data_IF_831359093188
#
_entry.id   IF_831359093188
#
_cell.length_a   1.000
_cell.length_b   1.000
_cell.length_c   1.000
_cell.angle_alpha   90.00
_cell.angle_beta   90.00
_cell.angle_gamma   90.00
#
_symmetry.space_group_name_H-M   'P 1'
#
loop_
_entity.id
_entity.type
_entity.pdbx_description
1 polymer ?
#
# COMPACT_ATOMS: atom_id res chain seq x y z
N UNK A 1 13.72 4.15 -8.55
CA UNK A 1 13.80 4.24 -7.62
C UNK A 1 11.94 3.64 -7.08
N UNK A 2 12.19 2.53 -6.97
CA UNK A 2 11.04 2.14 -7.01
C UNK A 2 10.04 1.90 -5.36
N UNK A 3 8.96 2.52 -4.91
CA UNK A 3 8.63 1.88 -3.52
C UNK A 3 8.64 0.42 -3.46
N UNK A 4 8.76 -0.11 -2.43
CA UNK A 4 8.76 -1.24 -1.44
C UNK A 4 7.99 -0.95 -0.39
N UNK A 5 6.65 -1.78 -0.19
CA UNK A 5 5.64 -1.69 1.38
C UNK A 5 6.12 -3.32 1.69
N UNK A 6 6.32 -2.82 3.17
CA UNK A 6 6.82 -4.13 3.61
C UNK A 6 6.20 -4.24 5.35
N UNK A 7 6.52 -4.90 5.88
CA UNK A 7 5.79 -5.23 7.55
C UNK A 7 4.48 -5.20 7.30
N UNK A 8 3.62 -6.12 7.11
CA UNK A 8 1.84 -6.39 7.56
C UNK A 8 1.87 -7.02 8.48
N UNK A 9 2.57 -6.98 9.57
CA UNK A 9 2.64 -7.16 11.08
C UNK A 9 1.13 -6.91 11.84
N UNK A 10 0.69 -5.76 11.37
CA UNK A 10 -0.56 -4.84 11.38
C UNK A 10 -1.83 -5.47 11.01
N UNK A 11 -1.75 -5.66 9.63
CA UNK A 11 -2.66 -6.00 8.36
C UNK A 11 -3.50 -7.23 9.08
N UNK A 12 -5.12 -6.61 8.54
CA UNK A 12 -6.10 -7.61 9.05
C UNK A 12 -7.03 -7.66 7.84
N UNK A 13 -7.47 -8.50 7.63
CA UNK A 13 -8.38 -8.97 6.62
C UNK A 13 -10.10 -8.27 6.76
N UNK A 14 -11.02 -7.43 6.10
CA UNK A 14 -12.11 -7.08 6.83
C UNK A 14 -12.89 -7.67 5.65
N UNK A 15 -14.04 -7.92 6.07
CA UNK A 15 -15.43 -8.58 5.32
C UNK A 15 -16.42 -7.50 5.10
N UNK A 16 -17.00 -6.90 4.42
CA UNK A 16 -18.03 -5.99 4.04
C UNK A 16 -19.27 -6.88 4.98
N UNK A 17 -19.52 -5.46 6.23
CA UNK A 17 -20.49 -5.72 7.02
C UNK A 17 -19.82 -6.39 8.28
N UNK A 18 -18.76 -6.48 8.36
CA UNK A 18 -17.96 -6.71 9.89
C UNK A 18 -17.31 -5.95 9.80
N UNK A 19 -17.31 -5.02 11.18
CA UNK A 19 -16.30 -3.79 11.09
C UNK A 19 -15.27 -4.54 12.54
N UNK A 20 -13.68 -3.76 12.47
CA UNK A 20 -12.61 -4.19 12.92
C UNK A 20 -12.75 -3.07 14.30
N UNK A 21 -12.10 -3.32 15.29
CA UNK A 21 -11.79 -2.91 16.44
C UNK A 21 -10.57 -2.53 17.08
N UNK A 22 -9.48 -3.00 16.27
CA UNK A 22 -8.28 -2.73 16.59
C UNK A 22 -7.04 -1.55 16.39
N UNK A 23 -6.88 -0.89 17.68
CA UNK A 23 -5.68 0.53 17.58
C UNK A 23 -4.83 -0.31 17.06
N UNK A 24 -4.03 -0.15 15.92
CA UNK A 24 -3.01 -0.67 15.47
C UNK A 24 -2.55 0.15 14.70
N UNK A 25 -0.96 0.39 14.56
CA UNK A 25 -0.44 1.63 14.21
C UNK A 25 0.10 2.64 14.77
N UNK A 26 0.75 3.89 13.94
CA UNK A 26 1.88 4.76 14.74
C UNK A 26 0.53 5.93 15.09
N UNK A 27 0.66 6.82 16.34
CA UNK A 27 -0.29 7.22 16.20
C UNK A 27 -0.22 8.85 14.79
N UNK A 28 0.35 9.02 14.65
CA UNK A 28 0.78 10.25 13.37
C UNK A 28 -0.06 10.03 11.91
N UNK A 29 -0.26 8.33 11.71
CA UNK A 29 -1.08 8.30 10.92
C UNK A 29 -2.17 7.66 10.69
N UNK A 30 -2.66 7.54 12.05
CA UNK A 30 -3.94 7.27 12.52
C UNK A 30 -5.65 7.98 12.32
N UNK A 31 -6.26 7.03 11.55
CA UNK A 31 -7.65 8.01 11.03
C UNK A 31 -7.82 8.47 12.15
N UNK A 32 -8.94 9.66 12.26
CA UNK A 32 -9.74 10.14 13.13
C UNK A 32 -10.78 9.42 14.26
N UNK A 33 -10.94 8.31 13.79
CA UNK A 33 -12.36 7.25 14.02
C UNK A 33 -11.66 6.29 14.94
N UNK A 34 -10.08 5.80 14.97
CA UNK A 34 -9.44 5.06 15.78
C UNK A 34 -9.12 6.00 16.94
N UNK A 35 -8.71 7.51 17.05
CA UNK A 35 -9.02 8.33 18.54
C UNK A 35 -10.15 8.16 18.72
N UNK A 36 -11.55 7.95 18.09
CA UNK A 36 -12.83 7.68 18.57
C UNK A 36 -13.14 6.59 19.18
N UNK A 37 -12.17 5.76 19.12
CA UNK A 37 -12.32 4.09 19.65
C UNK A 37 -13.68 3.62 19.04
N UNK A 38 -13.97 3.82 17.57
CA UNK A 38 -15.16 3.77 16.75
C UNK A 38 -14.81 2.46 15.77
N UNK A 39 -15.45 1.61 15.69
CA UNK A 39 -15.58 0.20 14.63
C UNK A 39 -15.36 1.09 13.52
N UNK A 40 -14.65 0.53 12.45
CA UNK A 40 -14.46 0.88 11.40
C UNK A 40 -14.15 -0.61 10.19
N UNK A 41 -14.57 0.12 9.22
CA UNK A 41 -14.67 -1.26 8.05
C UNK A 41 -13.65 -1.61 7.35
N UNK A 42 -12.48 -0.71 7.30
CA UNK A 42 -10.73 -0.58 7.07
C UNK A 42 -10.21 -0.28 6.00
N UNK A 43 -10.19 -0.01 5.01
CA UNK A 43 -9.52 0.61 3.71
C UNK A 43 -9.83 1.57 3.75
N UNK A 44 -10.90 2.17 4.60
CA UNK A 44 -10.67 4.35 4.56
C UNK A 44 -9.87 4.69 5.85
N UNK A 45 -9.04 3.46 6.74
CA UNK A 45 -8.35 3.91 7.53
C UNK A 45 -6.89 4.18 6.58
N UNK A 46 -6.67 3.20 5.87
CA UNK A 46 -5.31 3.35 5.12
C UNK A 46 -5.25 4.33 4.27
N UNK A 47 -6.30 4.64 3.93
CA UNK A 47 -7.00 6.01 2.57
C UNK A 47 -6.21 7.30 3.82
N UNK A 48 -6.87 7.23 4.70
CA UNK A 48 -6.36 8.90 5.81
C UNK A 48 -4.70 8.61 5.57
N UNK A 49 -3.69 7.80 5.98
CA UNK A 49 -3.01 7.04 6.29
C UNK A 49 -1.84 7.57 5.41
N UNK A 50 -2.26 7.20 3.65
CA UNK A 50 -1.87 7.62 2.78
C UNK A 50 -1.75 8.98 2.07
N UNK A 51 -3.16 10.00 2.74
CA UNK A 51 -3.02 11.54 2.58
C UNK A 51 -1.66 12.14 3.58
N UNK A 52 -1.65 11.51 4.80
CA UNK A 52 -0.81 11.94 6.00
C UNK A 52 0.87 11.74 4.96
N UNK A 53 0.87 10.86 4.14
CA UNK A 53 2.61 9.91 3.59
C UNK A 53 2.69 11.03 2.48
N UNK A 54 1.57 11.71 1.72
CA UNK A 54 1.53 12.58 0.65
C UNK A 54 1.97 13.93 1.25
N UNK A 55 1.08 14.30 2.28
CA UNK A 55 1.11 15.45 2.81
C UNK A 55 2.74 15.74 3.30
N UNK A 56 3.64 14.41 4.05
CA UNK A 56 4.60 14.40 4.34
C UNK A 56 5.47 14.47 2.97
N UNK A 57 5.48 13.86 2.06
CA UNK A 57 6.16 13.73 1.40
C UNK A 57 6.68 15.26 0.29
N UNK A 58 5.20 15.66 0.37
CA UNK A 58 5.34 16.98 -0.52
C UNK A 58 5.83 18.15 0.22
N UNK A 59 5.69 17.97 1.43
CA UNK A 59 5.37 19.57 2.71
C UNK A 59 6.97 19.22 3.68
N UNK A 60 7.67 17.77 3.58
CA UNK A 60 8.84 17.63 4.42
C UNK A 60 8.09 17.71 5.96
N UNK A 61 6.95 17.64 6.26
CA UNK A 61 6.77 17.95 8.10
C UNK A 61 5.33 16.88 7.67
N UNK A 62 5.19 16.20 9.04
CA UNK A 62 3.56 15.61 9.19
C UNK A 62 2.41 16.64 9.26
N UNK A 63 0.83 16.83 8.69
CA UNK A 63 0.13 17.27 8.40
C UNK A 63 -0.48 17.67 10.09
N UNK A 64 -0.41 16.63 10.80
CA UNK A 64 -0.82 16.71 12.17
C UNK A 64 -0.29 16.31 13.18
N UNK A 65 0.80 17.05 14.00
CA UNK A 65 1.96 16.65 15.02
C UNK A 65 1.35 17.53 16.22
N UNK A 66 2.42 16.44 17.72
CA UNK A 66 1.86 17.82 19.18
C UNK A 66 2.77 17.37 19.75
N UNK A 67 2.54 17.98 20.74
CA UNK A 67 4.04 17.47 22.19
C UNK A 67 3.77 16.31 22.43
N UNK A 68 2.38 15.80 23.13
CA UNK A 68 1.93 14.67 23.26
C UNK A 68 0.74 14.10 23.01
N UNK A 69 0.27 12.97 23.14
CA UNK A 69 -0.74 11.86 22.61
C UNK A 69 -2.01 12.75 22.28
N UNK A 70 -2.33 13.35 23.44
CA UNK A 70 -3.68 14.58 23.45
C UNK A 70 -4.04 15.64 22.78
N UNK A 71 -2.86 16.58 22.18
CA UNK A 71 -2.74 17.39 21.50
C UNK A 71 -2.65 16.98 20.27
N UNK A 72 -1.79 15.94 19.79
CA UNK A 72 -1.80 15.06 18.24
C UNK A 72 -3.44 14.76 18.00
N UNK A 73 -3.98 13.75 19.24
CA UNK A 73 -5.37 13.31 19.19
C UNK A 73 -6.46 14.83 18.56
N UNK A 74 -6.50 16.05 19.55
CA UNK A 74 -7.31 17.28 19.42
C UNK A 74 -6.46 17.75 17.90
N UNK A 75 -5.53 17.78 17.06
CA UNK A 75 -5.72 17.87 16.01
C UNK A 75 -5.82 17.17 14.78
N UNK A 76 -5.74 15.94 15.10
CA UNK A 76 -6.38 15.00 14.12
C UNK A 76 -8.01 15.37 13.74
N UNK A 77 -8.53 15.16 14.87
CA UNK A 77 -9.96 15.20 14.89
C UNK A 77 -10.63 16.57 14.68
N UNK A 78 -9.66 17.75 14.56
CA UNK A 78 -10.24 18.96 13.98
C UNK A 78 -9.52 18.87 12.58
N UNK A 79 -9.01 18.37 11.78
CA UNK A 79 -8.97 18.18 10.56
C UNK A 79 -8.43 18.94 10.19
N UNK A 80 -7.24 19.90 10.17
CA UNK A 80 -6.61 20.94 9.96
C UNK A 80 -5.60 21.02 9.84
N UNK A 81 -4.64 21.14 8.63
CA UNK A 81 -3.73 20.71 8.18
C UNK A 81 -2.92 22.53 7.63
N UNK A 82 -1.44 22.86 7.50
CA UNK A 82 -1.21 23.93 6.83
C UNK A 82 -1.10 23.65 5.46
N UNK A 83 -1.50 24.38 4.48
CA UNK A 83 -1.09 24.85 3.04
C UNK A 83 0.14 25.30 2.68
N UNK A 84 1.65 25.00 2.38
CA UNK A 84 2.67 25.62 2.06
C UNK A 84 2.04 26.27 0.53
N UNK A 85 3.17 27.30 0.63
CA UNK A 85 2.45 28.58 -0.76
C UNK A 85 3.09 27.72 -2.10
N UNK A 86 3.89 27.08 -1.64
CA UNK A 86 5.12 25.92 -3.20
C UNK A 86 3.74 24.77 -3.27
N UNK A 87 3.06 24.08 -2.55
CA UNK A 87 1.98 23.35 -3.14
C UNK A 87 0.94 23.75 -3.88
N UNK A 88 0.82 22.51 -4.39
CA UNK A 88 0.17 23.04 -6.34
C UNK A 88 -1.18 22.83 -5.70
N UNK A 89 -2.36 23.65 -6.28
CA UNK A 89 -3.71 23.52 -6.43
C UNK A 89 -4.14 22.17 -6.26
N UNK A 90 -3.80 21.04 -7.49
CA UNK A 90 -3.89 20.08 -7.50
C UNK A 90 -3.53 19.13 -6.81
N UNK A 91 -2.55 19.61 -6.16
CA UNK A 91 -1.96 18.43 -4.69
C UNK A 91 -3.15 18.66 -3.42
N UNK A 92 -2.97 20.17 -3.70
CA UNK A 92 -4.08 20.38 -2.03
C UNK A 92 -5.46 19.84 -2.50
N UNK A 93 -6.14 19.34 -4.00
CA UNK A 93 -7.40 18.91 -3.86
C UNK A 93 -7.27 17.32 -4.11
N UNK A 94 -6.04 16.94 -4.36
CA UNK A 94 -5.95 15.71 -3.93
C UNK A 94 -6.12 15.51 -2.46
N UNK A 95 -5.01 15.80 -1.30
CA UNK A 95 -4.95 15.82 0.19
C UNK A 95 -6.34 16.05 0.67
N UNK A 96 -7.20 16.93 0.27
CA UNK A 96 -9.08 16.84 0.42
C UNK A 96 -9.69 15.64 0.22
N UNK A 97 -9.58 14.87 -0.23
CA UNK A 97 -10.34 13.67 -1.09
C UNK A 97 -9.62 12.23 0.11
N UNK A 98 -8.19 12.69 0.44
CA UNK A 98 -7.67 11.62 1.40
C UNK A 98 -7.91 12.20 3.03
N UNK A 99 -8.04 13.26 3.54
CA UNK A 99 -7.92 14.05 4.81
C UNK A 99 -9.43 14.68 5.05
N UNK A 100 -10.46 13.49 5.07
CA UNK A 100 -11.72 14.00 5.54
C UNK A 100 -12.21 12.93 6.29
N UNK A 101 -12.52 13.69 7.29
CA UNK A 101 -12.53 13.26 9.09
C UNK A 101 -14.42 12.15 8.85
N UNK A 102 -14.87 12.60 7.99
CA UNK A 102 -15.77 11.62 7.69
C UNK A 102 -15.52 10.46 6.82
N UNK A 103 -15.18 9.23 7.18
CA UNK A 103 -14.57 7.88 6.58
C UNK A 103 -15.47 7.72 5.46
N UNK A 104 -16.96 7.74 5.44
CA UNK A 104 -17.85 7.73 4.07
C UNK A 104 -17.98 8.32 3.12
N UNK A 105 -17.16 9.83 3.34
CA UNK A 105 -16.96 10.47 2.28
C UNK A 105 -15.44 10.69 1.80
N UNK A 106 -14.59 9.53 2.75
CA UNK A 106 -13.45 9.94 2.38
C UNK A 106 -13.19 9.15 0.81
N UNK A 107 -12.14 9.90 -0.09
CA UNK A 107 -12.40 8.87 -1.48
C UNK A 107 -11.70 7.59 -1.67
N UNK A 108 -12.47 6.59 -2.27
CA UNK A 108 -12.46 5.11 -2.44
C UNK A 108 -10.33 5.35 -3.28
N UNK A 109 -9.97 4.27 -2.88
CA UNK A 109 -8.26 4.18 -3.58
C UNK A 109 -8.34 4.77 -5.28
N UNK A 110 -9.94 3.72 -5.88
CA UNK A 110 -9.80 3.83 -7.42
C UNK A 110 -10.44 4.88 -7.71
N UNK A 111 -11.18 5.99 -6.95
CA UNK A 111 -11.09 7.18 -7.55
C UNK A 111 -10.15 8.45 -7.33
N UNK A 112 -9.66 7.79 -6.17
CA UNK A 112 -8.28 8.62 -6.56
C UNK A 112 -6.79 8.35 -7.07
N UNK A 113 -6.94 7.12 -7.75
CA UNK A 113 -6.12 6.58 -8.85
C UNK A 113 -6.32 7.30 -10.04
N UNK A 114 -7.47 7.46 -10.35
CA UNK A 114 -8.35 8.71 -11.41
C UNK A 114 -8.12 10.61 -11.12
N UNK A 115 -7.20 10.94 -9.50
CA UNK A 115 -7.56 12.30 -9.28
C UNK A 115 -6.11 12.85 -10.55
N UNK A 116 -6.59 13.96 -11.36
CA UNK A 116 -5.85 15.03 -11.58
C UNK A 116 -3.97 14.99 -11.26
N UNK A 117 -3.87 14.78 -9.99
CA UNK A 117 -2.32 15.22 -9.74
C UNK A 117 -2.13 14.17 -9.75
N UNK A 118 -2.89 12.80 -9.43
CA UNK A 118 -1.89 12.00 -9.79
C UNK A 118 -1.71 11.00 -11.30
N UNK A 119 -2.30 11.75 -12.10
CA UNK A 119 -2.28 11.28 -13.56
C UNK A 119 -1.26 12.41 -14.39
N UNK A 120 -0.56 13.64 -13.91
CA UNK A 120 0.07 14.63 -14.48
C UNK A 120 1.21 13.88 -15.13
N UNK A 121 1.17 14.18 -16.48
CA UNK A 121 2.41 13.83 -16.89
C UNK A 121 2.29 12.06 -17.38
N UNK A 122 1.46 11.81 -17.27
CA UNK A 122 0.89 10.30 -17.05
C UNK A 122 -0.65 9.99 -18.06
N UNK A 123 -0.83 11.38 -19.22
CA UNK A 123 -2.19 11.22 -19.58
C UNK A 123 -2.23 9.83 -20.48
N UNK A 124 -1.31 9.14 -21.52
CA UNK A 124 -1.34 8.04 -21.87
C UNK A 124 -1.53 6.48 -20.98
N UNK A 125 -0.84 6.67 -19.96
CA UNK A 125 -0.65 5.47 -19.17
C UNK A 125 -1.57 5.76 -17.78
N UNK A 126 -2.97 6.38 -17.79
CA UNK A 126 -3.62 6.92 -16.37
C UNK A 126 -3.21 5.60 -15.57
N UNK A 127 -2.92 5.83 -14.29
CA UNK A 127 -2.70 5.05 -12.89
C UNK A 127 -4.11 3.94 -12.64
N UNK A 128 -3.90 2.76 -12.94
CA UNK A 128 -4.90 1.62 -13.09
C UNK A 128 -4.83 0.65 -11.81
N UNK A 129 -5.81 -0.19 -10.88
CA UNK A 129 -5.66 -1.10 -10.32
C UNK A 129 -4.58 -2.32 -10.76
N UNK A 130 -3.73 -2.53 -10.36
CA UNK A 130 -2.88 -3.24 -10.38
C UNK A 130 -3.37 -5.04 -11.22
N UNK A 131 -3.14 -5.48 -11.98
CA UNK A 131 -3.81 -6.75 -11.67
C UNK A 131 -2.83 -7.55 -11.86
N UNK A 132 -2.74 -8.67 -10.85
CA UNK A 132 -1.82 -9.63 -10.48
C UNK A 132 -1.45 -10.69 -11.73
N UNK A 133 -0.58 -10.65 -12.19
CA UNK A 133 -0.18 -11.44 -13.27
C UNK A 133 0.21 -12.49 -12.99
N UNK A 134 -0.77 -13.72 -14.09
CA UNK A 134 -0.78 -15.13 -13.57
C UNK A 134 1.01 -16.01 -13.15
N UNK A 135 1.00 -16.36 -11.90
CA UNK A 135 2.13 -16.91 -11.28
C UNK A 135 2.57 -17.81 -12.92
N UNK A 136 3.84 -17.70 -13.23
CA UNK A 136 4.51 -18.69 -13.92
C UNK A 136 5.23 -19.85 -13.16
N UNK A 137 4.77 -20.99 -12.76
CA UNK A 137 4.81 -22.15 -12.33
C UNK A 137 5.92 -23.34 -13.61
N UNK A 138 5.93 -22.78 -14.51
CA UNK A 138 5.73 -23.63 -15.53
C UNK A 138 7.04 -23.47 -15.92
N UNK A 139 8.34 -22.49 -15.69
CA UNK A 139 9.31 -22.08 -16.48
C UNK A 139 9.93 -23.08 -16.61
N UNK A 140 10.30 -23.68 -17.52
CA UNK A 140 11.05 -24.79 -17.77
C UNK A 140 12.60 -24.50 -18.03
N UNK A 141 12.98 -23.11 -17.94
CA UNK A 141 14.54 -22.77 -17.59
C UNK A 141 14.49 -22.59 -16.17
N UNK A 142 13.68 -22.40 -15.62
CA UNK A 142 13.80 -22.13 -14.15
C UNK A 142 14.09 -23.98 -13.35
N UNK A 143 13.11 -24.87 -14.24
CA UNK A 143 12.66 -26.25 -13.89
C UNK A 143 14.04 -27.20 -14.23
N UNK A 144 15.08 -26.84 -14.90
CA UNK A 144 15.70 -27.95 -15.58
C UNK A 144 17.35 -26.75 -14.98
N UNK A 145 17.16 -25.57 -14.37
CA UNK A 145 18.56 -25.28 -13.66
C UNK A 145 18.43 -25.40 -12.19
N UNK A 146 17.07 -26.25 -11.64
CA UNK A 146 16.83 -26.71 -10.46
C UNK A 146 17.07 -28.33 -10.53
N UNK A 147 17.12 -28.72 -11.49
CA UNK A 147 17.09 -30.09 -11.73
C UNK A 147 18.99 -30.06 -11.34
N UNK A 148 19.64 -29.43 -12.50
CA UNK A 148 20.81 -29.05 -12.53
C UNK A 148 21.23 -29.28 -11.07
N UNK A 149 20.77 -28.30 -9.62
CA UNK A 149 21.44 -28.62 -8.56
C UNK A 149 20.70 -29.54 -7.93
N UNK A 150 20.34 -30.60 -8.61
CA UNK A 150 20.00 -32.32 -8.00
C UNK A 150 18.87 -32.20 -7.75
N UNK A 151 17.60 -31.05 -7.82
CA UNK A 151 16.24 -31.39 -7.24
C UNK A 151 15.58 -32.32 -8.33
N UNK A 152 14.43 -33.20 -7.86
CA UNK A 152 13.34 -34.11 -8.56
C UNK A 152 12.54 -32.93 -9.41
N UNK A 153 12.17 -32.65 -10.51
CA UNK A 153 11.19 -31.99 -11.31
C UNK A 153 9.60 -32.29 -10.49
N UNK A 154 9.65 -33.14 -10.26
CA UNK A 154 8.31 -34.18 -9.91
C UNK A 154 7.89 -33.31 -8.53
N UNK A 155 9.23 -33.17 -7.55
CA UNK A 155 9.05 -32.65 -6.38
C UNK A 155 8.69 -30.74 -6.41
N UNK A 156 9.87 -30.32 -7.19
CA UNK A 156 9.80 -29.25 -7.63
C UNK A 156 8.21 -28.46 -8.42
N UNK A 157 7.95 -29.07 -9.26
CA UNK A 157 6.13 -29.14 -9.28
C UNK A 157 5.51 -29.26 -8.68
N UNK A 158 5.61 -30.24 -7.77
CA UNK A 158 4.12 -30.40 -6.92
C UNK A 158 4.23 -29.30 -5.65
N UNK A 159 5.58 -28.78 -5.01
CA UNK A 159 5.63 -27.26 -4.18
C UNK A 159 5.19 -26.60 -4.80
N UNK A 160 5.39 -25.64 -6.15
CA UNK A 160 4.59 -25.01 -6.85
C UNK A 160 3.36 -24.97 -6.94
N UNK A 161 2.36 -25.70 -7.39
CA UNK A 161 1.30 -26.46 -7.22
C UNK A 161 0.67 -25.95 -6.11
N UNK A 162 1.32 -26.62 -4.65
CA UNK A 162 0.75 -26.74 -3.14
C UNK A 162 0.51 -25.14 -2.91
N UNK A 163 2.00 -24.62 -3.12
CA UNK A 163 2.05 -23.30 -2.73
C UNK A 163 2.72 -23.13 -1.03
N UNK A 164 3.52 -24.44 -1.20
CA UNK A 164 4.21 -24.83 -0.04
C UNK A 164 5.20 -23.41 0.67
N UNK A 165 5.70 -22.69 -0.14
CA UNK A 165 6.94 -21.70 1.09
C UNK A 165 7.73 -22.30 1.56
N UNK A 166 8.19 -23.62 0.68
CA UNK A 166 9.61 -24.47 1.25
C UNK A 166 10.46 -23.59 0.22
N UNK A 167 11.67 -24.54 1.00
CA UNK A 167 12.86 -24.71 0.27
C UNK A 167 12.96 -24.39 -1.78
N UNK A 168 12.40 -25.22 -1.86
CA UNK A 168 12.20 -25.36 -3.50
C UNK A 168 10.96 -24.35 -4.26
N UNK A 169 10.17 -24.22 -3.55
CA UNK A 169 9.29 -23.08 -3.55
C UNK A 169 10.04 -21.75 -3.49
N UNK A 170 10.78 -21.31 -2.56
CA UNK A 170 11.80 -20.41 -2.46
C UNK A 170 12.74 -20.51 -3.57
N UNK A 171 13.50 -21.35 -4.13
CA UNK A 171 14.77 -21.56 -5.17
C UNK A 171 14.51 -21.15 -6.08
N UNK A 172 13.17 -21.89 -6.57
CA UNK A 172 11.95 -21.55 -7.93
C UNK A 172 11.87 -19.69 -7.66
N UNK A 173 11.28 -19.43 -6.98
CA UNK A 173 11.24 -17.73 -7.13
C UNK A 173 12.56 -17.32 -7.83
N UNK A 174 13.54 -16.82 -6.71
CA UNK A 174 14.35 -16.08 -6.55
C UNK A 174 15.40 -16.45 -8.06
N UNK A 175 15.13 -17.68 -8.73
CA UNK A 175 15.59 -17.94 -9.75
C UNK A 175 14.73 -17.30 -10.83
N UNK A 176 13.82 -16.60 -11.07
CA UNK A 176 13.43 -15.78 -11.59
C UNK A 176 13.86 -14.14 -11.33
N UNK A 177 13.99 -13.79 -10.27
CA UNK A 177 14.46 -12.55 -9.71
C UNK A 177 15.88 -12.00 -10.86
N UNK A 178 16.59 -12.40 -11.17
CA UNK A 178 17.77 -12.13 -12.33
C UNK A 178 17.29 -11.49 -13.67
N UNK A 179 15.94 -12.30 -13.83
CA UNK A 179 15.49 -11.72 -15.42
C UNK A 179 14.84 -10.83 -14.94
N UNK A 180 14.46 -9.35 -14.30
CA UNK A 180 13.84 -8.38 -14.05
C UNK A 180 15.27 -7.28 -14.30
N UNK A 181 16.38 -7.43 -13.66
CA UNK A 181 17.03 -6.54 -13.59
C UNK A 181 17.98 -6.02 -15.16
N UNK A 182 17.53 -7.12 -15.61
CA UNK A 182 18.19 -7.35 -16.95
C UNK A 182 17.33 -6.80 -18.32
N UNK A 183 16.13 -6.50 -18.40
CA UNK A 183 14.91 -5.82 -19.12
C UNK A 183 15.38 -4.31 -19.76
N UNK A 184 15.60 -3.53 -18.57
CA UNK A 184 15.25 -1.91 -19.34
C UNK A 184 16.81 -1.21 -19.22
N UNK A 185 16.97 -1.59 -21.08
CA UNK A 185 17.84 -0.83 -21.42
C UNK A 185 17.27 -0.38 -23.10
#
# INVERSE_FOLDING_TARGET
MNIKIADFGFSNQFVVGNKLDTFCGSPPYAAPELFQGKKYDGPEVDVWSLGVILYTLVSGSLPFDGQNLKELRERVLRGKYRIPFYMSTDCENLLKKFLVLNPARRGTLETIMKDRWMNIGYEEDELKPFVEPKRDLKDENRINRMQQMGYSRIAVVNSLEKGSFDDLHATYILLGEKKQEVGDH
#
